data_IF_514133186988
#
_entry.id   IF_514133186988
#
_cell.length_a   1.000
_cell.length_b   1.000
_cell.length_c   1.000
_cell.angle_alpha   90.00
_cell.angle_beta   90.00
_cell.angle_gamma   90.00
#
_symmetry.space_group_name_H-M   'P 1'
#
loop_
_entity.id
_entity.type
_entity.pdbx_description
1 polymer ?
#
# COMPACT_ATOMS: atom_id res chain seq x y z
N UNK A 1 -27.17 18.33 7.31
CA UNK A 1 -26.03 17.53 7.24
C UNK A 1 -25.84 16.50 6.97
N UNK A 2 -26.53 15.19 6.52
CA UNK A 2 -26.43 13.75 6.44
C UNK A 2 -25.83 13.78 4.90
N UNK A 3 -26.11 14.52 3.92
CA UNK A 3 -26.00 14.54 2.18
C UNK A 3 -24.67 14.73 1.81
N UNK A 4 -23.14 15.71 2.76
CA UNK A 4 -22.25 15.97 2.44
C UNK A 4 -21.34 15.03 3.03
N UNK A 5 -21.70 14.50 4.29
CA UNK A 5 -20.72 13.36 4.63
C UNK A 5 -21.01 12.00 3.92
N UNK A 6 -22.13 11.88 3.42
CA UNK A 6 -22.14 10.46 2.65
C UNK A 6 -21.24 10.75 0.92
N UNK A 7 -21.08 11.74 0.44
CA UNK A 7 -20.96 12.04 -1.10
C UNK A 7 -18.89 11.95 -1.08
N UNK A 8 -18.60 12.80 0.43
CA UNK A 8 -16.89 12.79 0.60
C UNK A 8 -16.66 11.26 1.34
N UNK A 9 -17.39 10.31 2.03
CA UNK A 9 -16.57 9.19 1.98
C UNK A 9 -17.11 8.14 0.59
N UNK A 10 -18.30 8.50 -0.40
CA UNK A 10 -18.42 7.95 -1.41
C UNK A 10 -16.79 8.04 -2.54
N UNK A 11 -16.86 9.30 -2.59
CA UNK A 11 -15.44 9.73 -3.11
C UNK A 11 -14.05 9.16 -2.68
N UNK A 12 -13.52 9.35 -1.04
CA UNK A 12 -12.70 8.70 -0.45
C UNK A 12 -12.70 7.39 -0.86
N UNK A 13 -13.98 6.03 -0.37
CA UNK A 13 -13.77 4.66 -0.75
C UNK A 13 -13.90 4.66 -2.52
N UNK A 14 -14.26 5.59 -3.61
CA UNK A 14 -13.84 5.41 -4.69
C UNK A 14 -12.35 5.39 -5.22
N UNK A 15 -11.72 6.56 -4.76
CA UNK A 15 -10.12 6.62 -4.88
C UNK A 15 -9.23 5.48 -4.43
N UNK A 16 -10.21 5.04 -2.82
CA UNK A 16 -9.14 3.87 -2.10
C UNK A 16 -9.46 2.89 -3.05
N UNK A 17 -10.74 2.10 -3.73
CA UNK A 17 -10.79 1.31 -4.46
C UNK A 17 -9.58 1.07 -5.73
N UNK A 18 -10.13 2.11 -6.67
CA UNK A 18 -9.50 2.69 -7.52
C UNK A 18 -7.76 1.97 -7.35
N UNK A 19 -7.14 3.09 -6.60
CA UNK A 19 -5.77 2.93 -6.12
C UNK A 19 -5.56 1.41 -5.67
N UNK A 20 -6.55 0.91 -5.00
CA UNK A 20 -6.13 -0.96 -4.30
C UNK A 20 -5.90 -1.45 -5.69
N UNK A 21 -7.07 -1.36 -6.76
CA UNK A 21 -7.00 -2.08 -8.09
C UNK A 21 -5.88 -1.38 -8.69
N UNK A 22 -5.43 -0.41 -9.03
CA UNK A 22 -4.37 -0.11 -9.66
C UNK A 22 -2.93 -0.77 -9.09
N UNK A 23 -2.85 -0.66 -7.62
CA UNK A 23 -1.52 -1.13 -6.89
C UNK A 23 -1.70 -3.00 -7.21
N UNK A 24 -3.16 -3.49 -7.03
CA UNK A 24 -3.24 -4.88 -7.22
C UNK A 24 -2.72 -5.28 -8.58
N UNK A 25 -3.17 -4.80 -9.57
CA UNK A 25 -2.70 -4.73 -11.00
C UNK A 25 -1.33 -4.76 -11.52
N UNK A 26 -1.06 -3.51 -10.84
CA UNK A 26 0.61 -3.60 -10.61
C UNK A 26 2.07 -4.59 -10.01
N UNK A 27 0.99 -5.13 -8.87
CA UNK A 27 1.73 -5.95 -8.41
C UNK A 27 1.20 -7.43 -9.17
N UNK A 28 0.50 -7.71 -9.88
CA UNK A 28 0.17 -8.51 -10.42
C UNK A 28 1.28 -8.99 -11.92
N UNK A 29 1.47 -7.96 -12.27
CA UNK A 29 2.11 -7.61 -13.37
C UNK A 29 3.73 -7.61 -12.96
N UNK A 30 4.00 -7.30 -11.91
CA UNK A 30 5.61 -7.24 -11.32
C UNK A 30 5.84 -8.75 -10.87
N UNK A 31 5.13 -9.13 -10.30
CA UNK A 31 5.19 -10.90 -10.01
C UNK A 31 5.50 -11.54 -11.09
N UNK A 32 4.67 -11.35 -12.36
CA UNK A 32 4.99 -12.05 -13.22
C UNK A 32 6.07 -11.79 -13.98
N UNK A 33 6.37 -10.61 -13.60
CA UNK A 33 8.18 -9.47 -14.56
C UNK A 33 9.02 -10.81 -13.49
N UNK A 34 9.05 -10.77 -12.37
CA UNK A 34 9.94 -10.92 -11.76
C UNK A 34 9.85 -12.07 -10.35
N UNK A 35 9.55 -13.31 -10.90
CA UNK A 35 8.99 -14.23 -9.71
C UNK A 35 9.76 -14.50 -8.46
N UNK A 36 10.93 -13.85 -8.55
CA UNK A 36 11.92 -13.93 -7.00
C UNK A 36 11.15 -12.65 -6.29
N UNK A 37 10.93 -11.62 -6.54
CA UNK A 37 9.89 -10.23 -5.68
C UNK A 37 8.31 -11.31 -5.56
N UNK A 38 7.95 -12.04 -6.10
CA UNK A 38 6.53 -12.98 -5.75
C UNK A 38 7.19 -13.88 -4.54
N UNK A 39 8.04 -14.58 -4.44
CA UNK A 39 8.42 -15.60 -3.48
C UNK A 39 8.63 -14.71 -1.92
N UNK A 40 9.73 -13.67 -2.51
CA UNK A 40 9.91 -12.74 -1.40
C UNK A 40 8.94 -12.02 -0.35
N UNK A 41 7.32 -11.61 -1.70
CA UNK A 41 6.35 -11.16 -1.17
C UNK A 41 5.12 -12.04 -0.50
N UNK A 42 4.98 -13.29 -0.71
CA UNK A 42 4.76 -14.18 -0.13
C UNK A 42 5.36 -14.87 0.86
N UNK A 43 6.65 -14.88 1.32
CA UNK A 43 7.48 -15.38 2.58
C UNK A 43 6.89 -13.98 3.58
N UNK A 44 6.61 -12.72 3.14
CA UNK A 44 6.33 -11.71 3.84
C UNK A 44 5.35 -11.76 5.21
N UNK A 45 5.38 -11.69 6.16
CA UNK A 45 3.81 -12.15 7.11
C UNK A 45 3.03 -10.84 6.96
N UNK A 46 2.09 -11.61 7.20
CA UNK A 46 0.45 -11.10 7.13
C UNK A 46 0.60 -9.37 7.66
N UNK A 47 1.38 -9.21 8.54
CA UNK A 47 1.23 -7.85 9.35
C UNK A 47 1.92 -6.92 8.38
N UNK A 48 2.92 -7.84 7.79
CA UNK A 48 3.41 -6.42 6.59
C UNK A 48 2.99 -5.78 5.62
N UNK A 49 2.36 -6.93 5.10
CA UNK A 49 1.24 -6.85 3.84
C UNK A 49 0.12 -5.91 4.15
N UNK A 50 -0.42 -6.07 5.55
CA UNK A 50 -1.83 -5.37 6.47
C UNK A 50 -1.70 -4.40 6.59
N UNK A 51 -0.26 -3.66 6.70
CA UNK A 51 0.34 -2.57 7.04
C UNK A 51 0.51 -2.09 5.65
N UNK A 52 1.09 -2.02 4.31
CA UNK A 52 0.68 -1.47 3.16
C UNK A 52 -0.82 -1.57 2.52
N UNK A 53 -1.55 -2.11 3.05
CA UNK A 53 -3.32 -2.42 2.31
C UNK A 53 -3.86 -1.61 3.28
N UNK A 54 -3.92 -1.11 4.34
CA UNK A 54 -4.50 -0.66 5.30
C UNK A 54 -3.81 0.55 5.97
N UNK A 55 -2.85 0.96 6.17
CA UNK A 55 -2.31 2.39 6.24
C UNK A 55 -1.53 3.19 5.06
N UNK A 56 -0.62 2.69 4.45
CA UNK A 56 0.02 3.66 3.04
C UNK A 56 -1.21 3.47 2.10
N UNK A 57 -1.97 2.67 1.40
CA UNK A 57 -2.91 2.93 0.62
C UNK A 57 -3.89 3.59 0.91
N UNK A 58 -4.76 3.81 2.00
CA UNK A 58 -5.43 4.73 2.55
C UNK A 58 -5.13 5.99 2.62
N UNK A 59 -3.41 6.04 3.39
CA UNK A 59 -2.82 7.56 3.19
C UNK A 59 -2.49 8.51 1.97
N UNK A 60 -2.26 7.32 1.11
CA UNK A 60 -2.10 7.65 -0.66
C UNK A 60 -3.39 7.99 -1.05
N UNK A 61 -4.27 7.31 -0.68
CA UNK A 61 -5.96 7.75 -1.99
C UNK A 61 -6.32 8.70 -0.93
N UNK A 62 -6.13 9.09 0.08
CA UNK A 62 -6.17 10.45 0.85
C UNK A 62 -5.34 11.66 -0.05
N UNK A 63 -4.54 11.33 -0.30
CA UNK A 63 -3.58 12.29 -0.78
C UNK A 63 -3.66 13.08 -2.50
N UNK A 64 -4.55 11.76 -2.75
CA UNK A 64 -5.05 12.64 -4.25
C UNK A 64 -6.23 13.65 -3.99
N UNK A 65 -7.07 13.81 -2.57
CA UNK A 65 -7.89 14.48 -2.49
C UNK A 65 -7.61 15.60 -1.23
N UNK A 66 -6.41 15.36 -0.30
CA UNK A 66 -5.92 16.58 0.03
C UNK A 66 -4.21 16.52 0.18
N UNK A 67 -3.44 17.28 -0.74
CA UNK A 67 -2.20 16.73 -0.84
C UNK A 67 -1.36 16.90 0.16
N UNK A 68 -2.08 17.58 1.23
CA UNK A 68 -1.00 17.35 2.58
C UNK A 68 -0.86 16.23 3.11
N UNK A 69 -1.81 14.87 2.90
CA UNK A 69 -1.36 13.54 3.25
C UNK A 69 -0.07 12.91 2.26
N UNK A 70 -0.09 13.53 1.10
CA UNK A 70 1.04 12.70 0.61
C UNK A 70 2.43 12.64 0.94
N UNK A 71 2.76 14.07 1.94
CA UNK A 71 3.86 13.80 3.25
C UNK A 71 3.70 12.55 4.08
N UNK A 72 2.97 12.25 4.68
CA UNK A 72 2.54 10.98 5.81
C UNK A 72 2.40 9.20 4.61
N UNK A 73 2.05 9.83 3.78
CA UNK A 73 1.95 8.55 2.77
C UNK A 73 2.82 8.48 2.05
N UNK A 74 4.17 9.53 1.74
CA UNK A 74 5.47 8.54 1.90
C UNK A 74 6.71 7.83 3.14
N UNK A 75 6.11 8.87 4.16
CA UNK A 75 6.69 8.49 5.31
C UNK A 75 6.15 6.95 5.82
N UNK A 76 5.07 6.98 6.00
CA UNK A 76 4.51 5.57 6.34
C UNK A 76 4.84 4.68 5.11
N UNK A 77 5.20 4.51 3.96
CA UNK A 77 5.70 3.86 2.65
C UNK A 77 7.19 3.20 2.94
N UNK A 78 7.84 4.37 3.23
CA UNK A 78 9.19 4.26 3.07
C UNK A 78 9.57 3.33 5.05
N UNK A 79 8.54 3.79 5.99
CA UNK A 79 8.96 3.21 6.75
C UNK A 79 8.27 1.53 6.68
N UNK A 80 7.37 0.96 5.93
CA UNK A 80 6.66 -0.20 5.48
C UNK A 80 7.98 -0.84 4.92
N UNK A 81 8.60 -0.10 3.98
CA UNK A 81 9.69 -0.42 3.09
C UNK A 81 10.82 -1.35 4.20
N UNK A 82 11.42 -0.32 4.86
CA UNK A 82 12.15 -0.20 6.03
C UNK A 82 12.50 -1.34 7.02
N UNK A 83 10.81 -1.58 7.01
CA UNK A 83 10.65 -3.14 8.07
C UNK A 83 10.65 -4.06 7.29
N UNK A 84 9.96 -4.40 5.84
CA UNK A 84 9.91 -5.28 5.22
C UNK A 84 11.62 -5.99 4.67
N UNK A 85 12.52 -4.70 4.27
CA UNK A 85 13.92 -5.14 4.02
C UNK A 85 14.68 -5.71 5.39
N UNK A 86 14.49 -5.23 7.05
CA UNK A 86 14.96 -5.52 7.63
C UNK A 86 14.59 -6.89 7.88
N UNK A 87 12.86 -7.49 7.47
CA UNK A 87 12.84 -8.37 7.71
C UNK A 87 13.19 -9.42 6.76
N UNK A 88 13.60 -9.28 5.49
CA UNK A 88 14.19 -9.80 4.33
C UNK A 88 15.67 -10.34 4.84
N UNK A 89 16.09 -9.30 5.13
CA UNK A 89 17.93 -9.46 5.39
C UNK A 89 18.36 -10.50 7.01
N UNK A 90 16.57 -10.49 7.40
CA UNK A 90 16.80 -11.35 9.21
C UNK A 90 16.24 -12.54 8.84
N UNK A 91 15.50 -13.14 7.51
CA UNK A 91 15.02 -14.23 7.05
C UNK A 91 16.07 -14.86 5.79
N UNK A 92 17.15 -14.00 5.49
CA UNK A 92 17.85 -14.39 4.82
C UNK A 92 17.53 -14.50 3.45
N UNK A 93 16.27 -13.51 3.21
CA UNK A 93 15.84 -13.38 1.72
C UNK A 93 16.19 -12.49 0.62
N UNK A 94 17.61 -11.97 1.49
CA UNK A 94 18.10 -10.90 0.94
C UNK A 94 19.12 -11.07 0.14
N UNK A 95 19.03 -11.68 -1.42
CA UNK A 95 19.53 -11.84 -2.37
C UNK A 95 19.42 -10.95 -4.13
#
# INVERSE_FOLDING_TARGET
MNSQLSADLLLFLGTWLLSALAVAGLHRREFKRSPDKAARYRALPFRYKALCWLLVLPLFAGSLLNGWLLLPALGSLYLAEVLCLRWYRKAGLWH
#
